data_IF_883439180828
#
_entry.id   IF_883439180828
#
_cell.length_a   1.000
_cell.length_b   1.000
_cell.length_c   1.000
_cell.angle_alpha   90.00
_cell.angle_beta   90.00
_cell.angle_gamma   90.00
#
_symmetry.space_group_name_H-M   'P 1'
#
loop_
_entity.id
_entity.type
_entity.pdbx_description
1 polymer ?
#
# COMPACT_ATOMS: atom_id res chain seq x y z
N UNK A 1 -11.53 -18.85 23.52
CA UNK A 1 -10.41 -19.30 24.37
C UNK A 1 -8.71 -18.89 24.12
N UNK A 2 -8.37 -19.92 23.02
CA UNK A 2 -6.85 -19.98 22.01
C UNK A 2 -6.82 -18.23 22.16
N UNK A 3 -7.49 -17.14 21.19
CA UNK A 3 -6.98 -15.91 21.36
C UNK A 3 -6.84 -15.06 22.59
N UNK A 4 -7.68 -15.29 23.58
CA UNK A 4 -7.38 -14.68 25.12
C UNK A 4 -6.23 -14.97 25.64
N UNK A 5 -5.87 -16.58 25.72
CA UNK A 5 -4.57 -17.07 26.06
C UNK A 5 -3.53 -16.78 25.07
N UNK A 6 -3.43 -16.48 23.94
CA UNK A 6 -1.90 -16.12 23.52
C UNK A 6 -2.04 -14.65 23.77
N UNK A 7 -3.03 -13.90 23.98
CA UNK A 7 -2.73 -11.92 24.33
C UNK A 7 -2.30 -12.27 25.20
N UNK A 8 -2.46 -13.18 26.78
CA UNK A 8 -1.43 -12.88 27.88
C UNK A 8 -0.56 -13.64 28.21
N UNK A 9 -0.26 -14.70 27.25
CA UNK A 9 1.13 -15.01 27.15
C UNK A 9 2.13 -14.00 26.27
N UNK A 10 1.52 -14.07 25.08
CA UNK A 10 2.48 -12.65 24.50
C UNK A 10 2.55 -11.64 25.41
N UNK A 11 1.77 -11.09 25.60
CA UNK A 11 1.85 -9.56 26.43
C UNK A 11 2.99 -9.47 27.61
N UNK A 12 2.94 -10.21 27.85
CA UNK A 12 4.27 -10.43 28.87
C UNK A 12 5.28 -10.09 28.39
N UNK A 13 5.78 -10.69 27.13
CA UNK A 13 7.05 -10.71 26.39
C UNK A 13 7.48 -9.63 25.42
N UNK A 14 6.71 -10.13 24.65
CA UNK A 14 6.41 -9.32 23.19
C UNK A 14 5.96 -7.40 23.48
N UNK A 15 5.25 -7.19 23.89
CA UNK A 15 4.48 -5.64 24.62
C UNK A 15 5.72 -4.82 24.64
N UNK A 16 6.72 -5.27 25.62
CA UNK A 16 8.03 -4.74 25.95
C UNK A 16 8.87 -4.60 24.74
N UNK A 17 9.23 -5.70 24.46
CA UNK A 17 9.91 -5.86 22.93
C UNK A 17 9.42 -4.22 22.32
N UNK A 18 8.01 -4.79 21.90
CA UNK A 18 7.42 -2.97 21.31
C UNK A 18 7.73 -1.91 21.53
N UNK A 19 7.76 -2.03 22.81
CA UNK A 19 8.07 -0.35 23.43
C UNK A 19 9.13 0.08 22.85
N UNK A 20 10.39 -1.08 23.01
CA UNK A 20 11.74 -0.57 23.09
C UNK A 20 12.22 -0.88 21.69
N UNK A 21 11.20 -1.20 20.66
CA UNK A 21 11.32 -1.08 19.14
C UNK A 21 11.06 0.02 18.58
N UNK A 22 9.68 0.59 19.88
CA UNK A 22 8.87 1.39 19.18
C UNK A 22 8.10 1.35 17.71
N UNK A 23 7.75 0.39 18.13
CA UNK A 23 6.58 -0.29 16.93
C UNK A 23 5.78 0.75 16.92
N UNK A 24 5.14 1.47 18.43
CA UNK A 24 3.79 2.23 18.12
C UNK A 24 3.95 3.74 18.08
N UNK A 25 3.37 4.86 17.54
CA UNK A 25 3.61 6.09 17.55
C UNK A 25 3.74 6.92 19.29
N UNK A 26 4.64 7.04 19.24
CA UNK A 26 5.00 7.97 20.46
C UNK A 26 3.91 9.55 21.44
N UNK A 27 3.33 9.39 20.38
CA UNK A 27 1.82 9.89 20.74
C UNK A 27 0.78 8.98 20.97
N UNK A 28 0.51 7.56 20.89
CA UNK A 28 0.08 6.81 21.35
C UNK A 28 -0.27 6.57 22.96
N UNK A 29 -2.05 6.57 23.07
CA UNK A 29 -1.48 5.99 24.40
C UNK A 29 -1.81 4.57 24.87
N UNK A 30 -0.90 4.08 25.65
CA UNK A 30 -0.78 2.40 26.17
C UNK A 30 -1.83 1.78 26.49
N UNK A 31 -2.92 2.14 26.53
CA UNK A 31 -4.57 1.49 26.13
C UNK A 31 -4.67 1.16 24.57
N UNK A 32 -4.35 1.71 23.73
CA UNK A 32 -4.46 1.71 22.25
C UNK A 32 -3.82 1.23 21.60
N UNK A 33 -1.86 1.40 22.56
CA UNK A 33 -1.17 -0.15 21.66
C UNK A 33 -1.53 -1.23 22.36
N UNK A 34 -1.70 -1.89 23.25
CA UNK A 34 -2.44 -2.91 23.49
C UNK A 34 -3.54 -3.23 23.15
N UNK A 35 -4.75 -2.80 22.61
CA UNK A 35 -5.57 -2.52 21.60
C UNK A 35 -4.71 -3.32 19.80
N UNK A 36 -4.34 -2.12 19.83
CA UNK A 36 -3.15 -2.72 18.50
C UNK A 36 -2.44 -4.14 18.70
N UNK A 37 -2.04 -4.30 19.84
CA UNK A 37 -1.10 -5.20 20.24
C UNK A 37 -2.07 -6.34 20.22
N UNK A 38 -3.04 -6.87 20.94
CA UNK A 38 -4.67 -7.30 20.77
C UNK A 38 -5.07 -7.92 19.05
N UNK A 39 -4.83 -6.87 18.63
CA UNK A 39 -5.30 -7.45 16.79
C UNK A 39 -4.67 -8.11 16.41
N UNK A 40 -3.30 -7.95 16.09
CA UNK A 40 -2.77 -8.85 15.72
C UNK A 40 -2.37 -10.05 16.50
N UNK A 41 -3.14 -10.65 17.12
CA UNK A 41 -2.83 -12.07 17.62
C UNK A 41 -4.20 -12.73 16.85
N UNK A 42 -5.03 -11.80 16.59
CA UNK A 42 -6.34 -12.08 15.89
C UNK A 42 -6.30 -13.67 14.67
N UNK A 43 -4.93 -13.35 13.98
CA UNK A 43 -4.80 -14.38 12.93
C UNK A 43 -5.16 -15.80 13.72
N UNK A 44 -5.61 -16.81 13.48
CA UNK A 44 -5.91 -17.76 13.59
C UNK A 44 -4.75 -19.07 14.09
N UNK A 45 -4.06 -19.03 12.77
CA UNK A 45 -2.54 -20.00 12.44
C UNK A 45 -1.50 -18.99 12.31
N UNK A 46 -1.33 -17.85 11.93
CA UNK A 46 -0.33 -16.94 11.75
C UNK A 46 -0.36 -16.28 13.02
N UNK A 47 1.45 -16.44 12.87
CA UNK A 47 1.85 -14.91 13.91
C UNK A 47 2.49 -13.83 13.26
N UNK A 48 2.03 -12.57 14.00
CA UNK A 48 2.51 -11.55 13.15
C UNK A 48 3.58 -10.68 14.03
N UNK A 49 4.77 -10.68 13.87
CA UNK A 49 5.81 -10.10 14.67
C UNK A 49 5.96 -8.42 14.02
N UNK A 50 5.20 -7.52 15.17
CA UNK A 50 5.00 -6.23 14.51
C UNK A 50 6.55 -5.78 14.66
N UNK A 51 7.81 -5.94 14.81
CA UNK A 51 9.04 -5.32 14.75
C UNK A 51 9.48 -5.89 13.69
N UNK A 52 9.56 -7.28 13.01
CA UNK A 52 9.74 -7.54 12.47
C UNK A 52 9.24 -7.26 10.89
N UNK A 53 7.87 -7.46 10.69
CA UNK A 53 6.76 -6.66 9.88
C UNK A 53 7.42 -4.77 9.56
N UNK A 54 7.08 -4.22 10.68
CA UNK A 54 7.36 -3.16 10.22
C UNK A 54 9.24 -2.76 10.14
N UNK A 55 10.34 -3.52 10.12
CA UNK A 55 11.22 -3.59 9.57
C UNK A 55 11.16 -3.56 7.94
N UNK A 56 10.72 -4.32 7.79
CA UNK A 56 9.89 -4.77 6.07
C UNK A 56 9.19 -3.38 5.40
N UNK A 57 8.56 -2.96 6.29
CA UNK A 57 7.59 -2.05 5.80
C UNK A 57 8.68 -0.62 5.75
N UNK A 58 9.62 -0.66 6.69
CA UNK A 58 10.54 0.45 6.46
C UNK A 58 11.19 0.23 4.56
N UNK A 59 11.41 -0.48 4.11
CA UNK A 59 12.45 -1.12 3.35
C UNK A 59 11.67 -0.57 2.00
N UNK A 60 10.27 -1.62 2.14
CA UNK A 60 9.16 -0.90 1.41
C UNK A 60 8.81 -0.01 0.85
N UNK A 61 8.71 0.90 1.68
CA UNK A 61 8.03 2.48 1.85
C UNK A 61 9.49 3.50 1.29
N UNK A 62 10.35 3.30 1.92
CA UNK A 62 11.62 4.23 1.16
C UNK A 62 12.36 3.77 -0.38
N UNK A 63 11.94 2.27 -0.73
CA UNK A 63 11.65 1.58 -1.78
C UNK A 63 10.78 2.07 -2.92
N UNK A 64 9.51 2.48 -1.90
CA UNK A 64 8.52 2.90 -2.72
C UNK A 64 8.88 4.75 -3.46
N UNK A 65 9.11 5.25 -2.22
CA UNK A 65 9.28 6.55 -2.49
C UNK A 65 9.82 7.11 -3.15
N UNK A 66 11.50 6.32 -2.75
CA UNK A 66 12.61 6.59 -4.15
C UNK A 66 12.48 6.32 -5.37
N UNK A 67 11.60 4.96 -5.47
CA UNK A 67 11.37 5.03 -6.81
C UNK A 67 10.30 5.93 -7.59
N UNK A 68 8.97 6.47 -6.81
CA UNK A 68 7.84 7.66 -7.42
C UNK A 68 9.00 8.50 -7.66
N UNK A 69 9.78 8.86 -7.17
CA UNK A 69 10.93 10.46 -7.27
C UNK A 69 12.11 9.84 -8.64
N UNK A 70 12.17 8.86 -8.76
CA UNK A 70 13.34 8.86 -10.13
C UNK A 70 12.70 8.94 -11.04
N UNK A 71 14.14 9.38 -11.97
CA UNK A 71 13.66 9.43 -13.32
C UNK A 71 13.00 8.83 -14.44
N UNK A 72 13.63 7.19 -13.83
CA UNK A 72 13.34 6.01 -14.18
C UNK A 72 11.80 6.07 -14.71
N UNK A 73 11.30 6.16 -13.64
CA UNK A 73 9.66 5.70 -13.14
C UNK A 73 8.87 6.63 -13.99
N UNK A 74 9.40 7.83 -13.37
CA UNK A 74 8.65 9.37 -14.26
C UNK A 74 8.49 9.03 -15.69
N UNK A 75 9.45 9.06 -16.08
CA UNK A 75 9.83 8.24 -17.74
C UNK A 75 8.64 7.38 -18.24
N UNK A 76 8.79 6.38 -17.54
CA UNK A 76 7.66 5.35 -17.77
C UNK A 76 6.25 5.38 -17.09
N UNK A 77 5.90 6.19 -16.60
CA UNK A 77 4.44 6.49 -16.10
C UNK A 77 4.20 7.86 -17.43
N UNK A 78 4.92 8.34 -17.71
CA UNK A 78 4.49 9.42 -18.97
C UNK A 78 4.69 8.66 -20.33
N UNK A 79 5.22 7.76 -20.30
CA UNK A 79 5.10 7.17 -22.22
C UNK A 79 6.74 7.41 -22.32
N UNK A 80 7.26 7.75 -21.96
CA UNK A 80 8.68 8.29 -22.38
C UNK A 80 9.75 6.99 -22.83
N UNK A 81 9.48 5.99 -21.83
CA UNK A 81 10.16 4.50 -22.45
C UNK A 81 8.66 3.53 -21.82
N UNK A 82 9.13 2.47 -22.53
CA UNK A 82 8.34 1.66 -22.59
C UNK A 82 8.45 0.59 -21.51
N UNK A 83 9.41 0.50 -20.91
CA UNK A 83 10.12 -0.65 -19.55
C UNK A 83 10.78 0.17 -18.68
N UNK A 84 10.87 -0.47 -17.60
CA UNK A 84 11.53 -0.07 -16.35
C UNK A 84 11.50 -0.90 -15.41
N UNK A 85 13.04 -1.38 -15.09
CA UNK A 85 12.78 -2.91 -13.81
C UNK A 85 12.64 -2.66 -12.77
N UNK A 86 12.37 -1.03 -12.44
CA UNK A 86 12.33 -0.71 -11.20
C UNK A 86 10.53 -0.45 -11.02
N UNK A 87 10.10 0.00 -12.09
CA UNK A 87 8.50 -0.47 -12.31
C UNK A 87 8.27 -1.45 -11.78
N UNK A 88 8.61 -2.47 -12.82
CA UNK A 88 7.89 -4.00 -12.17
C UNK A 88 8.68 -4.33 -11.07
N UNK A 89 10.01 -4.25 -10.49
CA UNK A 89 10.09 -4.00 -9.61
C UNK A 89 8.72 -3.67 -8.20
N UNK A 90 8.50 -2.14 -8.27
CA UNK A 90 7.63 -1.75 -7.55
C UNK A 90 6.12 -2.08 -7.68
N UNK A 91 5.72 -2.81 -9.12
CA UNK A 91 4.65 -3.84 -9.17
C UNK A 91 4.17 -5.01 -8.37
N UNK A 92 5.65 -5.54 -7.88
CA UNK A 92 5.37 -6.84 -7.08
C UNK A 92 4.96 -6.35 -6.12
N UNK A 93 5.23 -5.35 -5.10
CA UNK A 93 5.16 -4.99 -3.96
C UNK A 93 3.90 -4.10 -3.92
N UNK A 94 2.96 -3.31 -4.48
CA UNK A 94 1.96 -2.91 -4.36
C UNK A 94 0.73 -3.78 -5.13
N UNK A 95 -0.38 -3.28 -4.76
CA UNK A 95 -1.95 -3.69 -5.36
C UNK A 95 -1.82 -3.15 -6.75
N UNK A 96 -2.22 -4.16 -7.57
CA UNK A 96 -2.71 -2.99 -9.23
C UNK A 96 -3.14 -1.79 -8.89
N UNK A 97 -4.57 -1.64 -7.73
CA UNK A 97 -5.00 -0.18 -7.53
C UNK A 97 -4.31 0.61 -7.88
N UNK A 98 -2.84 0.14 -6.21
CA UNK A 98 -1.99 0.80 -5.69
C UNK A 98 -1.07 1.94 -6.51
N UNK A 99 -0.58 0.56 -7.43
CA UNK A 99 0.92 0.69 -8.35
C UNK A 99 -0.29 2.10 -9.88
N UNK A 100 -1.20 1.78 -10.21
CA UNK A 100 -2.10 2.59 -11.07
C UNK A 100 -2.44 3.79 -10.62
N UNK A 101 -2.56 3.92 -9.35
CA UNK A 101 -3.00 5.18 -8.65
C UNK A 101 -1.19 5.89 -8.62
N UNK A 102 0.02 5.71 -8.84
CA UNK A 102 1.02 5.82 -8.59
C UNK A 102 1.62 6.26 -9.83
N UNK A 103 0.99 5.57 -10.96
CA UNK A 103 1.80 6.14 -12.39
C UNK A 103 1.10 7.19 -12.66
N UNK A 104 -1.06 7.79 -12.35
CA UNK A 104 -1.72 8.78 -12.83
C UNK A 104 -0.93 10.05 -11.91
N UNK A 105 -0.87 9.57 -10.32
CA UNK A 105 0.04 10.64 -9.81
C UNK A 105 1.22 11.51 -10.45
N UNK A 106 2.25 10.64 -11.14
CA UNK A 106 3.12 10.62 -11.67
C UNK A 106 2.66 11.26 -12.96
N UNK A 107 2.31 11.11 -14.04
CA UNK A 107 1.27 11.15 -15.07
C UNK A 107 0.66 12.83 -14.85
N UNK A 108 0.19 13.31 -13.95
CA UNK A 108 -0.83 14.77 -13.67
C UNK A 108 0.46 14.94 -12.92
N UNK A 109 1.55 15.17 -11.97
CA UNK A 109 2.70 16.18 -11.82
C UNK A 109 3.47 16.26 -12.91
N UNK A 110 3.56 15.59 -14.21
CA UNK A 110 4.52 15.92 -15.45
C UNK A 110 3.67 16.82 -16.41
N UNK A 111 2.27 16.73 -16.59
CA UNK A 111 1.64 17.71 -17.25
C UNK A 111 1.73 19.36 -16.72
N UNK A 112 2.03 19.65 -15.51
CA UNK A 112 2.54 20.39 -15.15
C UNK A 112 3.80 21.38 -14.87
N UNK A 113 4.90 20.59 -15.86
CA UNK A 113 5.80 21.00 -16.48
C UNK A 113 7.00 20.87 -15.03
N UNK A 114 6.52 20.72 -14.10
CA UNK A 114 6.99 20.72 -12.60
C UNK A 114 7.77 18.79 -12.19
N UNK A 115 9.37 19.24 -12.08
CA UNK A 115 10.42 17.95 -11.68
C UNK A 115 10.64 18.11 -10.67
N UNK A 116 10.22 17.12 -9.93
CA UNK A 116 10.38 16.77 -8.36
C UNK A 116 11.87 15.82 -8.19
N UNK A 117 12.67 15.82 -7.92
CA UNK A 117 13.81 14.55 -7.60
C UNK A 117 14.10 14.78 -6.36
N UNK A 118 13.92 13.93 -5.94
CA UNK A 118 14.40 13.21 -4.43
C UNK A 118 16.43 13.23 -4.28
N UNK A 119 16.78 14.03 -3.44
CA UNK A 119 18.26 13.73 -3.13
C UNK A 119 18.34 13.14 -2.32
N UNK A 120 17.66 13.05 -1.30
CA UNK A 120 17.75 11.95 0.02
C UNK A 120 16.37 12.06 0.43
N UNK A 121 16.17 10.88 1.50
CA UNK A 121 15.23 10.24 2.52
C UNK A 121 15.42 10.33 3.73
N UNK A 122 15.19 10.85 4.49
CA UNK A 122 15.25 10.55 6.46
C UNK A 122 14.68 9.94 6.67
N UNK A 123 14.17 8.79 7.13
CA UNK A 123 13.20 8.26 7.88
C UNK A 123 13.25 8.28 9.37
N UNK A 124 12.60 9.03 9.17
CA UNK A 124 12.33 9.64 11.37
C UNK A 124 11.83 8.40 12.06
N UNK A 125 11.08 8.09 11.41
CA UNK A 125 10.12 6.71 12.63
C UNK A 125 8.85 6.00 11.01
N UNK A 126 8.76 4.99 11.65
CA UNK A 126 8.04 3.81 11.23
C UNK A 126 7.15 3.28 12.34
N UNK A 127 6.07 3.17 12.20
CA UNK A 127 4.88 2.86 13.35
C UNK A 127 3.63 1.91 12.92
N UNK A 128 3.10 0.95 13.59
CA UNK A 128 2.37 0.61 13.24
C UNK A 128 1.01 1.65 14.16
N UNK A 129 0.23 1.89 12.93
CA UNK A 129 -1.03 3.04 13.57
C UNK A 129 -1.90 2.54 13.79
N UNK A 130 -2.55 1.50 12.97
CA UNK A 130 -3.79 0.48 12.92
C UNK A 130 -4.00 -1.08 12.49
N UNK A 131 -4.45 -1.87 12.92
CA UNK A 131 -4.58 -3.52 12.67
C UNK A 131 -6.42 -3.58 12.20
N UNK A 132 -6.37 -4.00 11.29
CA UNK A 132 -7.37 -4.68 10.86
C UNK A 132 -7.62 -6.28 10.32
N UNK A 133 -8.62 -7.03 11.01
CA UNK A 133 -8.19 -8.08 10.75
C UNK A 133 -9.67 -8.72 10.33
N UNK A 134 -9.99 -9.39 9.17
CA UNK A 134 -11.08 -9.90 8.28
C UNK A 134 -11.37 -11.24 8.41
N UNK A 135 -12.38 -11.93 8.85
CA UNK A 135 -12.49 -13.34 8.53
C UNK A 135 -13.49 -13.36 7.81
N UNK A 136 -13.90 -13.95 6.01
CA UNK A 136 -14.63 -14.12 5.15
C UNK A 136 -14.10 -15.13 4.09
N UNK A 137 -15.43 -15.17 3.48
CA UNK A 137 -14.74 -16.56 2.52
C UNK A 137 -14.32 -16.18 1.31
N UNK A 138 -13.82 -17.19 0.74
CA UNK A 138 -12.86 -16.95 -0.25
C UNK A 138 -13.94 -16.74 -1.37
N UNK A 139 -15.46 -17.18 -1.50
CA UNK A 139 -16.60 -16.30 -2.21
C UNK A 139 -16.31 -14.54 -2.16
N UNK A 140 -16.44 -13.98 -1.16
CA UNK A 140 -16.45 -12.55 -0.61
C UNK A 140 -14.72 -12.02 -1.31
N UNK A 141 -13.66 -12.77 -0.74
CA UNK A 141 -13.18 -11.51 -1.58
C UNK A 141 -12.56 -11.94 -2.89
N UNK A 142 -12.61 -13.02 -3.94
CA UNK A 142 -13.05 -12.89 -4.94
C UNK A 142 -14.05 -12.49 -5.77
N UNK A 143 -15.41 -11.68 -4.90
CA UNK A 143 -16.08 -10.88 -5.55
C UNK A 143 -15.36 -9.37 -5.18
N UNK A 144 -15.07 -9.19 -4.01
CA UNK A 144 -14.02 -7.66 -3.91
C UNK A 144 -12.95 -7.65 -5.03
N UNK A 145 -12.32 -8.57 -5.65
CA UNK A 145 -11.21 -8.22 -6.52
C UNK A 145 -11.53 -8.45 -7.80
N UNK A 146 -12.87 -8.75 -8.23
CA UNK A 146 -13.25 -8.69 -9.10
C UNK A 146 -14.08 -7.48 -9.53
N UNK A 147 -15.05 -6.46 -8.26
CA UNK A 147 -15.84 -5.30 -8.19
C UNK A 147 -14.44 -4.26 -8.98
N UNK A 148 -13.26 -4.67 -7.59
CA UNK A 148 -11.84 -3.82 -8.10
C UNK A 148 -11.73 -3.58 -9.42
N UNK A 149 -11.37 -4.89 -10.22
CA UNK A 149 -10.88 -5.15 -11.25
C UNK A 149 -11.91 -4.21 -12.03
N UNK A 150 -13.16 -4.01 -12.36
CA UNK A 150 -14.20 -3.62 -12.90
C UNK A 150 -14.00 -2.49 -12.36
N UNK A 151 -14.13 -1.58 -11.34
CA UNK A 151 -14.09 0.03 -11.06
C UNK A 151 -12.51 0.31 -11.63
N UNK A 152 -11.45 -0.67 -12.31
CA UNK A 152 -10.67 0.08 -12.67
C UNK A 152 -10.33 0.13 -13.77
N UNK A 153 -10.64 -0.95 -14.53
CA UNK A 153 -11.30 -0.45 -16.35
C UNK A 153 -12.16 0.51 -15.87
N UNK A 154 -12.98 0.65 -15.71
CA UNK A 154 -13.75 2.33 -15.90
C UNK A 154 -13.02 2.99 -15.92
N UNK A 155 -12.14 3.88 -14.68
CA UNK A 155 -11.26 4.53 -14.50
C UNK A 155 -10.40 4.54 -16.17
N UNK A 156 -10.01 3.48 -16.30
CA UNK A 156 -8.79 3.58 -17.39
C UNK A 156 -9.75 3.85 -19.04
N UNK A 157 -11.18 3.42 -19.01
CA UNK A 157 -12.17 4.07 -20.20
C UNK A 157 -12.20 5.57 -20.33
N UNK A 158 -12.27 6.06 -18.83
CA UNK A 158 -12.42 7.70 -18.73
C UNK A 158 -11.66 8.14 -18.87
N UNK A 159 -10.19 8.19 -18.40
CA UNK A 159 -8.85 8.20 -18.74
C UNK A 159 -9.03 8.54 -20.16
N UNK A 160 -8.77 7.50 -21.09
CA UNK A 160 -8.76 7.32 -22.61
C UNK A 160 -10.08 8.09 -23.32
N UNK A 161 -11.35 8.47 -22.89
CA UNK A 161 -12.16 9.43 -23.13
C UNK A 161 -11.49 11.10 -22.91
N UNK A 162 -11.09 11.15 -22.26
CA UNK A 162 -10.39 12.68 -21.75
C UNK A 162 -9.11 12.85 -22.64
N UNK A 163 -8.63 12.00 -23.24
CA UNK A 163 -7.21 11.65 -24.07
C UNK A 163 -7.96 12.43 -25.73
N UNK A 164 -9.49 11.87 -25.77
CA UNK A 164 -9.47 12.09 -26.76
C UNK A 164 -10.73 12.75 -26.93
N UNK A 165 -10.99 13.36 -26.44
CA UNK A 165 -11.87 15.25 -26.69
C UNK A 165 -11.65 15.68 -28.10
N UNK A 166 -11.95 15.48 -28.95
CA UNK A 166 -12.01 15.62 -30.32
C UNK A 166 -12.56 14.30 -31.51
N UNK A 167 -12.66 13.34 -30.96
CA UNK A 167 -13.05 12.52 -31.68
C UNK A 167 -14.21 11.54 -31.09
N UNK A 168 -15.83 11.37 -31.11
CA UNK A 168 -16.29 9.99 -30.66
C UNK A 168 -15.77 9.08 -31.26
N UNK A 169 -15.57 7.87 -31.48
CA UNK A 169 -15.54 6.66 -31.90
C UNK A 169 -16.58 6.02 -30.61
N UNK A 170 -17.93 4.72 -31.09
CA UNK A 170 -17.95 3.77 -29.99
C UNK A 170 -17.49 2.80 -29.90
N UNK A 171 -16.48 2.91 -28.68
CA UNK A 171 -15.94 1.64 -28.22
C UNK A 171 -16.79 0.98 -27.52
N UNK A 172 -16.99 -0.25 -27.87
CA UNK A 172 -17.52 -1.18 -27.14
C UNK A 172 -17.07 -1.25 -25.35
N UNK A 173 -17.86 -0.94 -24.81
CA UNK A 173 -17.93 -1.24 -23.48
C UNK A 173 -17.57 -2.96 -22.97
N UNK A 174 -16.31 -2.90 -22.46
CA UNK A 174 -15.94 -4.24 -21.82
C UNK A 174 -16.14 -4.17 -20.45
N UNK A 175 -17.46 -5.12 -20.77
CA UNK A 175 -18.54 -5.97 -20.03
C UNK A 175 -17.34 -6.84 -18.94
N UNK A 176 -17.02 -6.52 -17.67
CA UNK A 176 -15.96 -7.64 -17.07
C UNK A 176 -17.25 -7.81 -16.08
N UNK A 177 -17.66 -9.20 -16.23
CA UNK A 177 -18.53 -10.18 -15.86
C UNK A 177 -18.10 -10.27 -14.23
N UNK A 178 -18.34 -9.65 -13.21
CA UNK A 178 -17.79 -9.88 -11.98
C UNK A 178 -17.73 -11.45 -10.92
N UNK A 179 -18.32 -12.11 -12.20
CA UNK A 179 -19.21 -13.37 -11.11
C UNK A 179 -18.74 -14.25 -11.87
N UNK A 180 -17.98 -14.82 -12.77
CA UNK A 180 -18.06 -15.63 -13.74
C UNK A 180 -16.75 -16.99 -12.81
N UNK A 181 -16.04 -16.72 -11.75
CA UNK A 181 -15.24 -17.56 -11.30
C UNK A 181 -15.37 -18.22 -10.16
N UNK A 182 -16.84 -18.02 -9.20
CA UNK A 182 -16.84 -18.28 -7.63
C UNK A 182 -17.49 -19.81 -7.98
N UNK A 183 -16.87 -20.56 -7.49
CA UNK A 183 -17.80 -21.92 -6.98
C UNK A 183 -18.75 -22.17 -6.12
N UNK A 184 -18.69 -22.99 -5.94
CA UNK A 184 -19.27 -23.29 -4.33
C UNK A 184 -19.04 -23.66 -3.43
N UNK A 185 -17.29 -24.12 -3.55
CA UNK A 185 -16.28 -24.51 -2.72
C UNK A 185 -15.83 -23.07 -2.13
N UNK A 186 -16.01 -22.25 -2.83
CA UNK A 186 -15.69 -20.79 -2.53
C UNK A 186 -16.42 -19.95 -1.19
N UNK A 187 -17.31 -20.92 -1.42
CA UNK A 187 -18.18 -20.22 -0.06
C UNK A 187 -18.48 -20.64 1.59
N UNK A 188 -17.51 -21.88 1.00
CA UNK A 188 -17.32 -22.41 2.42
C UNK A 188 -15.91 -22.47 2.67
N UNK A 189 -15.03 -21.89 1.81
CA UNK A 189 -13.62 -22.47 2.01
C UNK A 189 -13.84 -20.73 2.83
N UNK A 190 -13.29 -20.18 4.63
CA UNK A 190 -12.61 -19.41 5.12
C UNK A 190 -11.52 -19.39 5.30
N UNK A 191 -11.47 -17.47 4.92
CA UNK A 191 -10.02 -17.37 5.19
C UNK A 191 -9.64 -16.00 5.38
N UNK A 192 -8.76 -15.82 6.03
CA UNK A 192 -8.35 -14.27 7.70
C UNK A 192 -7.24 -13.30 6.85
N UNK A 193 -8.04 -11.85 6.16
CA UNK A 193 -7.21 -10.83 6.09
C UNK A 193 -6.66 -10.19 6.92
N UNK A 194 -5.42 -10.13 6.61
CA UNK A 194 -5.13 -8.62 7.90
C UNK A 194 -4.67 -7.44 7.02
N UNK A 195 -4.93 -6.05 7.70
CA UNK A 195 -4.35 -4.85 7.19
C UNK A 195 -3.49 -4.24 7.95
N UNK A 196 -2.69 -3.65 7.91
CA UNK A 196 -1.79 -3.39 8.58
C UNK A 196 -1.63 -1.19 8.24
N UNK A 197 -1.77 -0.61 9.00
CA UNK A 197 -1.20 1.06 8.37
C UNK A 197 -0.09 0.78 9.34
N UNK A 198 1.01 1.92 8.72
CA UNK A 198 2.51 2.08 8.84
C UNK A 198 2.10 3.69 8.80
N UNK A 199 2.47 4.32 9.57
CA UNK A 199 2.64 5.66 9.85
C UNK A 199 4.44 5.35 9.76
N UNK A 200 4.36 6.56 8.49
CA UNK A 200 6.11 6.42 7.74
C UNK A 200 6.10 8.42 7.85
N UNK A 201 6.95 8.65 9.63
CA UNK A 201 7.34 10.04 9.03
C UNK A 201 8.80 10.38 8.62
N UNK A 202 9.04 10.79 8.13
CA UNK A 202 10.19 11.37 7.00
C UNK A 202 10.70 12.72 6.58
N UNK A 203 11.77 12.81 6.29
CA UNK A 203 12.15 14.40 5.57
C UNK A 203 12.57 14.22 4.12
N UNK A 204 11.96 14.91 3.54
CA UNK A 204 12.14 14.50 1.81
C UNK A 204 13.14 16.16 1.55
N UNK A 205 14.18 15.69 1.17
CA UNK A 205 15.05 16.61 0.35
C UNK A 205 14.79 16.43 -1.05
N UNK A 206 13.93 17.24 -1.57
CA UNK A 206 13.43 17.48 -3.00
C UNK A 206 14.52 18.65 -3.34
N UNK A 207 14.67 18.40 -5.21
CA UNK A 207 15.22 19.66 -5.92
C UNK A 207 13.97 19.42 -6.65
N UNK A 208 13.70 21.05 -6.98
CA UNK A 208 12.25 21.52 -7.30
C UNK A 208 12.60 22.58 -8.41
N UNK A 209 12.45 21.71 -9.39
CA UNK A 209 12.44 22.54 -11.14
C UNK A 209 11.39 23.08 -11.24
N UNK A 210 11.09 24.21 -11.53
CA UNK A 210 9.59 24.67 -12.35
C UNK A 210 9.81 25.45 -13.31
N UNK A 211 9.27 25.70 -14.25
CA UNK A 211 8.86 26.44 -15.32
C UNK A 211 8.95 28.15 -15.20
N UNK A 212 8.61 28.59 -14.15
CA UNK A 212 9.14 29.82 -13.59
C UNK A 212 9.99 30.41 -12.85
N UNK A 213 10.48 29.31 -11.87
CA UNK A 213 11.44 30.03 -10.67
C UNK A 213 12.49 28.91 -11.09
N UNK A 214 13.57 29.72 -10.48
CA UNK A 214 15.65 28.83 -10.58
C UNK A 214 15.06 27.47 -9.81
N UNK A 215 15.84 26.93 -10.19
CA UNK A 215 15.79 25.90 -9.29
C UNK A 215 15.86 26.26 -7.51
N UNK A 216 15.03 24.99 -6.45
CA UNK A 216 15.27 25.40 -5.37
C UNK A 216 15.06 23.82 -4.76
N UNK A 217 16.34 23.51 -3.99
CA UNK A 217 16.49 22.83 -2.57
C UNK A 217 15.50 23.10 -1.19
N UNK A 218 13.84 22.14 -1.39
CA UNK A 218 13.24 22.31 -0.59
C UNK A 218 13.11 20.85 0.47
N UNK A 219 13.34 21.63 1.58
CA UNK A 219 13.24 20.38 2.61
C UNK A 219 11.37 20.18 3.00
N UNK A 220 11.19 18.97 2.85
CA UNK A 220 9.76 18.77 3.44
C UNK A 220 9.62 17.39 4.32
N UNK A 221 9.14 18.35 5.62
CA UNK A 221 8.45 17.30 6.86
C UNK A 221 7.39 16.20 6.05
N UNK A 222 6.91 14.99 5.81
CA UNK A 222 6.21 13.81 5.43
C UNK A 222 6.05 13.34 6.67
N UNK A 223 4.57 13.10 6.94
CA UNK A 223 4.12 12.06 7.61
C UNK A 223 2.66 11.39 6.54
N UNK A 224 2.71 10.08 6.36
CA UNK A 224 2.03 9.47 5.20
C UNK A 224 1.49 7.86 5.84
N UNK A 225 0.20 7.79 5.79
CA UNK A 225 -0.12 6.18 6.32
C UNK A 225 -0.06 5.38 4.91
N UNK A 226 0.62 4.45 4.98
CA UNK A 226 0.89 3.43 3.92
C UNK A 226 -0.11 1.84 4.86
N UNK A 227 -0.54 1.75 3.88
CA UNK A 227 -1.86 0.67 3.81
C UNK A 227 -1.32 -0.37 3.42
N UNK A 228 -0.61 -1.26 4.25
CA UNK A 228 -0.27 -3.22 3.89
C UNK A 228 -1.61 -4.19 4.08
N UNK A 229 -0.89 -5.03 3.23
CA UNK A 229 -2.71 -6.46 2.94
C UNK A 229 -1.68 -7.55 3.11
N UNK A 230 -2.67 -8.51 3.66
CA UNK A 230 -1.92 -9.69 3.46
C UNK A 230 -2.87 -11.13 3.77
N UNK A 231 -3.42 -12.24 3.24
CA UNK A 231 -3.63 -13.06 3.76
C UNK A 231 -2.78 -13.46 5.25
N UNK A 232 -3.44 -14.06 5.40
CA UNK A 232 -2.82 -14.69 7.16
C UNK A 232 -3.62 -16.09 7.70
N UNK A 233 -4.25 -16.86 6.48
CA UNK A 233 -5.10 -17.86 6.75
C UNK A 233 -3.99 -18.99 7.42
N UNK A 234 -2.90 -19.47 6.10
CA UNK A 234 -1.93 -19.78 6.92
C UNK A 234 -0.24 -19.31 6.69
N UNK A 235 0.65 -19.61 7.35
CA UNK A 235 2.10 -18.88 7.55
C UNK A 235 2.31 -18.74 6.02
N UNK A 236 2.55 -19.49 5.34
CA UNK A 236 2.76 -19.84 3.83
C UNK A 236 2.08 -18.44 3.06
N UNK A 237 0.75 -18.51 3.50
CA UNK A 237 -0.03 -17.67 2.62
C UNK A 237 0.26 -15.83 2.71
N UNK A 238 0.96 -15.40 3.52
CA UNK A 238 1.70 -14.40 3.65
C UNK A 238 2.75 -13.48 2.84
N UNK A 239 1.87 -12.72 1.95
CA UNK A 239 2.72 -11.99 0.98
C UNK A 239 2.23 -10.25 1.08
N UNK A 240 2.80 -9.47 1.80
CA UNK A 240 2.79 -8.20 2.36
C UNK A 240 2.53 -7.52 0.86
N UNK A 241 1.68 -6.77 0.44
CA UNK A 241 1.50 -5.78 -0.23
C UNK A 241 0.92 -4.61 0.09
N UNK A 242 1.22 -3.48 -0.24
CA UNK A 242 1.16 -2.06 -0.11
C UNK A 242 -0.03 -1.54 -0.65
N UNK A 243 -0.83 -1.09 -0.10
CA UNK A 243 -2.34 -1.54 -1.24
C UNK A 243 -3.03 -0.22 -1.32
N UNK A 244 -2.73 0.91 -0.07
CA UNK A 244 -2.99 2.46 -0.59
C UNK A 244 -1.99 3.00 0.33
N UNK A 245 -2.32 4.67 0.37
CA UNK A 245 -1.25 5.77 0.76
C UNK A 245 -2.45 6.55 1.15
N UNK A 246 -2.53 7.06 2.49
CA UNK A 246 -3.54 7.69 2.93
C UNK A 246 -2.90 9.16 3.34
#
# INVERSE_FOLDING_TARGET
MQFANRSVERVTTQMERYREHSVFPPSNWMLHNYLLFTKLQLPTNTEIDAVDFLNGARFACDFAVNTMYSTEFVNFATGAISESPAAEKMKSGLSETCYDAFLFAMKQTSKTGNRFTLKQLDINGVYLYDVQWDRMSLAELKQEEALEAYNRAQVVELEKQEEKEGKVEDTEKVVVNPMEDISPEDHATMIERLRLDVQLDAVEHLEVVTAEAADQLLEKNSSAVWRFESLVTQPEDVDWRIVSVL
#
